data_IF_572681394223
#
_entry.id   IF_572681394223
#
_cell.length_a   1.000
_cell.length_b   1.000
_cell.length_c   1.000
_cell.angle_alpha   90.00
_cell.angle_beta   90.00
_cell.angle_gamma   90.00
#
_symmetry.space_group_name_H-M   'P 1'
#
loop_
_entity.id
_entity.type
_entity.pdbx_description
1 polymer ?
#
# COMPACT_ATOMS: atom_id res chain seq x y z
N UNK A 1 -11.85 -4.91 16.67
CA UNK A 1 -10.86 -3.81 16.40
C UNK A 1 -9.65 -3.83 15.44
N UNK A 2 -9.01 -4.73 15.55
CA UNK A 2 -7.89 -4.99 14.55
C UNK A 2 -8.75 -5.93 13.22
N UNK A 3 -9.38 -6.49 13.34
CA UNK A 3 -10.16 -6.82 11.86
C UNK A 3 -10.70 -5.39 11.48
N UNK A 4 -11.68 -4.71 11.74
CA UNK A 4 -12.34 -3.43 11.63
C UNK A 4 -10.95 -2.75 11.11
N UNK A 5 -9.80 -2.30 12.03
CA UNK A 5 -8.76 -1.32 11.20
C UNK A 5 -8.15 -1.83 9.65
N UNK A 6 -8.29 -3.23 9.77
CA UNK A 6 -7.65 -4.44 8.63
C UNK A 6 -8.44 -3.64 7.53
N UNK A 7 -9.75 -3.86 7.48
CA UNK A 7 -10.90 -3.44 6.47
C UNK A 7 -10.85 -2.03 6.23
N UNK A 8 -10.99 -0.88 6.55
CA UNK A 8 -10.34 -0.32 6.48
C UNK A 8 -8.97 0.28 5.88
N UNK A 9 -8.27 -0.35 6.09
CA UNK A 9 -7.17 -0.20 5.45
C UNK A 9 -7.09 -1.02 3.86
N UNK A 10 -8.02 -1.64 3.62
CA UNK A 10 -8.04 -2.44 2.38
C UNK A 10 -9.00 -1.56 1.78
N UNK A 11 -9.90 -0.76 1.81
CA UNK A 11 -11.07 -0.08 1.02
C UNK A 11 -10.40 1.17 0.89
N UNK A 12 -9.11 1.43 1.78
CA UNK A 12 -8.39 2.94 1.41
C UNK A 12 -7.70 3.00 0.18
N UNK A 13 -6.74 1.45 0.03
CA UNK A 13 -5.52 1.35 -0.45
C UNK A 13 -6.95 0.42 -1.88
N UNK A 14 -8.22 0.15 -2.13
CA UNK A 14 -8.32 0.15 -3.05
C UNK A 14 -8.91 1.57 -3.85
N UNK A 15 -9.34 1.92 -2.87
CA UNK A 15 -10.16 4.04 -3.59
C UNK A 15 -8.52 4.45 -4.34
N UNK A 16 -7.82 4.01 -3.57
CA UNK A 16 -6.34 5.00 -4.26
C UNK A 16 -6.22 4.06 -5.50
N UNK A 17 -6.06 3.01 -5.93
CA UNK A 17 -5.66 2.34 -6.88
C UNK A 17 -7.12 2.74 -8.07
N UNK A 18 -8.37 2.33 -7.52
CA UNK A 18 -8.98 2.75 -8.69
C UNK A 18 -8.87 4.19 -8.78
N UNK A 19 -8.76 5.26 -7.93
CA UNK A 19 -8.18 6.50 -8.89
C UNK A 19 -7.29 6.93 -9.98
N UNK A 20 -6.14 6.29 -9.05
CA UNK A 20 -5.22 6.35 -10.41
C UNK A 20 -5.02 6.09 -11.49
N UNK A 21 -5.66 4.23 -11.56
CA UNK A 21 -6.23 3.62 -13.13
C UNK A 21 -7.78 4.41 -13.88
N UNK A 22 -8.05 5.51 -12.73
CA UNK A 22 -9.24 6.35 -13.71
C UNK A 22 -8.50 7.30 -14.41
N UNK A 23 -7.49 7.43 -13.64
CA UNK A 23 -6.96 8.84 -14.32
C UNK A 23 -6.10 8.71 -15.56
N UNK A 24 -5.22 7.37 -15.52
CA UNK A 24 -5.29 6.84 -16.61
C UNK A 24 -5.96 6.07 -17.64
N UNK A 25 -7.31 6.34 -17.00
CA UNK A 25 -8.03 5.97 -18.53
C UNK A 25 -8.88 6.89 -19.02
N UNK A 26 -8.64 7.93 -18.22
CA UNK A 26 -8.81 9.54 -18.83
C UNK A 26 -7.99 10.19 -19.83
N UNK A 27 -6.55 10.11 -20.01
CA UNK A 27 -5.48 10.53 -19.99
C UNK A 27 -4.82 11.69 -18.79
N UNK A 28 -5.56 11.70 -17.92
CA UNK A 28 -4.60 12.64 -16.63
C UNK A 28 -3.04 11.97 -16.31
N UNK A 29 -2.62 13.09 -15.93
CA UNK A 29 -1.30 12.73 -15.48
C UNK A 29 -1.61 12.24 -14.15
N UNK A 30 -1.06 10.58 -13.59
CA UNK A 30 -1.30 9.70 -12.33
C UNK A 30 -0.06 9.32 -11.86
N UNK A 31 0.73 10.31 -11.90
CA UNK A 31 2.61 9.96 -11.25
C UNK A 31 2.35 10.51 -9.67
N UNK A 32 1.81 11.26 -9.45
CA UNK A 32 0.79 11.40 -7.61
C UNK A 32 0.19 10.17 -7.04
N UNK A 33 -0.64 10.15 -7.77
CA UNK A 33 -1.45 9.04 -7.56
C UNK A 33 -1.01 7.75 -7.48
N UNK A 34 -0.60 7.35 -8.52
CA UNK A 34 -0.17 5.99 -8.48
C UNK A 34 0.90 5.57 -7.24
N UNK A 35 1.62 6.94 -6.87
CA UNK A 35 2.86 6.93 -6.23
C UNK A 35 1.85 6.56 -4.55
N UNK A 36 0.71 7.50 -4.39
CA UNK A 36 0.17 7.17 -3.24
C UNK A 36 -0.54 5.82 -3.04
N UNK A 37 -1.03 5.26 -4.44
CA UNK A 37 -1.42 3.87 -4.48
C UNK A 37 -0.63 2.80 -3.61
N UNK A 38 0.53 2.77 -4.29
CA UNK A 38 1.59 1.92 -4.24
C UNK A 38 1.96 1.81 -2.60
N UNK A 39 2.81 3.19 -2.54
CA UNK A 39 3.15 3.93 -0.70
C UNK A 39 2.19 2.84 0.12
N UNK A 40 0.68 4.00 0.21
CA UNK A 40 -0.29 3.27 0.83
C UNK A 40 -0.49 1.91 1.07
N UNK A 41 -1.12 0.94 -0.39
CA UNK A 41 -1.30 -0.29 -0.08
C UNK A 41 -0.15 -1.02 0.39
N UNK A 42 1.31 -1.29 0.01
CA UNK A 42 2.24 -2.03 0.12
C UNK A 42 2.57 -1.81 2.00
N UNK A 43 2.54 -0.55 2.38
CA UNK A 43 2.60 -0.40 3.69
C UNK A 43 1.37 -1.27 4.46
N UNK A 44 0.56 -1.02 4.08
CA UNK A 44 -1.09 -1.22 4.18
C UNK A 44 -1.27 -2.76 4.37
N UNK A 45 -0.88 -3.68 4.09
CA UNK A 45 -0.84 -4.89 3.16
C UNK A 45 0.44 -5.59 4.36
N UNK A 46 1.27 -4.42 4.50
CA UNK A 46 2.32 -5.13 5.46
C UNK A 46 1.80 -5.34 6.94
N UNK A 47 0.85 -4.58 7.38
CA UNK A 47 0.59 -3.64 8.49
C UNK A 47 -0.85 -5.33 8.89
N UNK A 48 -1.38 -5.14 7.69
CA UNK A 48 -2.57 -6.26 7.69
C UNK A 48 -2.37 -7.66 7.66
N UNK A 49 -0.98 -7.90 7.24
CA UNK A 49 -0.89 -9.44 7.35
C UNK A 49 0.22 -9.47 8.51
N UNK A 50 0.65 -8.60 9.33
CA UNK A 50 1.32 -9.13 10.39
C UNK A 50 -0.08 -8.88 11.01
N UNK A 51 -0.65 -7.98 11.43
CA UNK A 51 -2.28 -8.21 12.71
C UNK A 51 -2.75 -9.63 12.24
N UNK A 52 -2.48 -9.79 11.03
CA UNK A 52 -3.33 -11.73 10.55
C UNK A 52 -2.91 -12.65 11.16
N UNK A 53 -1.45 -12.49 11.48
CA UNK A 53 -0.21 -13.42 12.38
C UNK A 53 -0.35 -13.16 13.69
N UNK A 54 -0.69 -12.14 14.15
CA UNK A 54 -1.41 -11.85 15.45
C UNK A 54 -2.94 -12.55 16.05
N UNK A 55 -3.22 -12.30 15.02
CA UNK A 55 -4.96 -12.74 15.56
C UNK A 55 -5.14 -14.08 15.64
N UNK A 56 -4.23 -14.84 14.59
CA UNK A 56 -4.10 -16.36 14.46
C UNK A 56 -3.10 -16.79 15.90
N UNK A 57 -2.50 -15.96 16.35
CA UNK A 57 -1.76 -15.77 17.79
C UNK A 57 -0.59 -16.83 17.03
N UNK A 58 0.01 -17.98 18.26
CA UNK A 58 1.20 -19.10 17.58
C UNK A 58 1.18 -19.70 16.77
N UNK A 59 -0.18 -20.40 15.79
CA UNK A 59 -0.76 -20.49 15.03
C UNK A 59 -0.48 -19.94 13.59
N UNK A 60 -0.86 -19.16 13.88
CA UNK A 60 -0.31 -18.02 12.79
C UNK A 60 1.39 -17.86 12.28
N UNK A 61 1.90 -18.00 13.41
CA UNK A 61 3.80 -17.80 12.91
C UNK A 61 4.01 -19.59 12.67
N UNK A 62 3.36 -20.24 12.43
CA UNK A 62 3.84 -21.74 12.33
C UNK A 62 3.32 -21.35 10.17
N UNK A 63 3.85 -22.51 9.75
CA UNK A 63 4.03 -22.40 8.43
C UNK A 63 3.16 -23.66 7.25
N UNK A 64 2.16 -24.51 8.71
CA UNK A 64 1.15 -25.12 8.07
C UNK A 64 0.02 -23.81 8.42
N UNK A 65 -0.16 -22.65 8.24
CA UNK A 65 -1.16 -21.36 8.28
C UNK A 65 -0.69 -20.47 6.95
N UNK A 66 -1.54 -20.18 6.41
CA UNK A 66 -0.85 -19.41 5.06
C UNK A 66 -0.75 -17.56 5.78
N UNK A 67 -1.03 -17.55 6.68
CA UNK A 67 -0.74 -16.24 6.82
C UNK A 67 0.27 -15.81 7.42
N UNK A 68 1.48 -16.73 7.30
CA UNK A 68 3.08 -16.00 7.94
C UNK A 68 3.82 -15.82 6.24
N UNK A 69 3.14 -16.99 5.65
CA UNK A 69 3.69 -17.02 4.72
C UNK A 69 3.20 -15.21 3.48
N UNK A 70 1.79 -15.13 3.73
CA UNK A 70 1.52 -14.01 3.18
C UNK A 70 2.00 -12.62 3.50
N UNK A 71 2.68 -12.22 4.95
CA UNK A 71 3.28 -11.71 5.45
C UNK A 71 4.62 -11.52 5.03
N UNK A 72 5.03 -12.73 4.73
CA UNK A 72 6.69 -12.37 4.21
C UNK A 72 6.56 -11.76 2.76
N UNK A 73 5.15 -12.24 1.97
CA UNK A 73 5.24 -11.73 0.94
C UNK A 73 4.82 -10.53 0.32
N UNK A 74 4.10 -10.31 1.80
CA UNK A 74 3.69 -8.42 1.93
C UNK A 74 4.81 -7.69 1.69
N UNK A 75 5.86 -7.74 2.74
CA UNK A 75 7.36 -7.26 2.54
C UNK A 75 8.00 -6.58 1.47
N UNK A 76 7.94 -7.69 0.36
CA UNK A 76 8.54 -7.67 -0.72
C UNK A 76 7.82 -6.26 -1.34
N UNK A 77 6.79 -6.54 -1.44
CA UNK A 77 6.01 -5.24 -1.77
C UNK A 77 6.21 -3.35 -1.23
N UNK A 78 6.94 -3.92 -0.21
CA UNK A 78 7.46 -2.73 0.45
C UNK A 78 8.68 -2.04 -0.18
N UNK A 79 9.56 -3.00 -0.73
CA UNK A 79 11.13 -2.87 -1.71
C UNK A 79 11.14 -2.65 -2.86
N UNK A 80 10.48 -3.83 -3.96
CA UNK A 80 10.53 -3.99 -5.56
C UNK A 80 9.81 -2.78 -5.76
N UNK A 81 10.15 -2.78 -7.14
CA UNK A 81 9.07 -1.80 -8.22
C UNK A 81 9.07 -0.36 -7.73
N UNK A 82 10.06 0.62 -7.03
CA UNK A 82 9.76 1.68 -6.27
C UNK A 82 9.35 1.33 -4.54
N UNK A 83 10.28 1.26 -3.57
CA UNK A 83 10.19 0.97 -2.65
C UNK A 83 9.21 1.96 -1.95
N UNK A 84 8.98 2.02 -0.57
CA UNK A 84 7.74 2.88 0.06
C UNK A 84 8.11 4.38 0.01
N UNK A 85 9.64 4.43 0.52
CA UNK A 85 10.68 5.49 0.44
C UNK A 85 10.98 6.11 -0.56
N UNK A 86 11.19 5.68 -1.81
CA UNK A 86 11.04 6.29 -3.26
C UNK A 86 9.46 6.59 -3.74
N UNK A 87 8.65 5.90 -3.20
CA UNK A 87 7.63 6.82 -3.59
C UNK A 87 7.10 8.09 -2.58
N UNK A 88 7.02 8.15 -1.35
CA UNK A 88 7.54 9.12 -0.72
C UNK A 88 8.03 10.51 -1.50
N UNK A 89 9.26 10.39 -2.42
CA UNK A 89 9.98 11.13 -2.34
C UNK A 89 9.44 11.83 -3.99
N UNK A 90 8.94 11.16 -4.74
CA UNK A 90 7.77 10.77 -6.18
C UNK A 90 6.74 11.83 -5.39
N UNK A 91 6.18 11.54 -4.25
CA UNK A 91 4.80 12.28 -3.99
C UNK A 91 5.56 14.22 -3.21
N UNK A 92 6.22 13.90 -2.69
CA UNK A 92 6.93 14.87 -2.45
C UNK A 92 7.45 16.05 -3.53
N UNK A 93 7.95 15.27 -4.67
CA UNK A 93 8.14 16.34 -5.86
C UNK A 93 7.03 16.63 -6.91
N UNK A 94 6.32 15.98 -6.76
CA UNK A 94 5.02 15.64 -7.11
C UNK A 94 4.29 17.58 -6.72
N UNK A 95 4.25 16.84 -5.37
CA UNK A 95 3.61 18.68 -4.45
C UNK A 95 4.60 19.58 -4.94
N UNK A 96 5.40 19.80 -4.79
CA UNK A 96 6.34 20.78 -5.18
C UNK A 96 6.44 21.43 -6.80
N UNK A 97 5.98 20.39 -7.53
CA UNK A 97 5.81 21.10 -8.89
C UNK A 97 4.54 21.61 -8.80
N UNK A 98 3.31 21.31 -8.29
CA UNK A 98 2.36 22.07 -8.39
C UNK A 98 2.63 23.80 -7.66
N UNK A 99 3.62 23.60 -7.02
CA UNK A 99 3.71 25.19 -6.54
C UNK A 99 4.75 25.91 -7.00
N UNK A 100 5.27 25.27 -7.76
CA UNK A 100 6.47 26.49 -8.95
C UNK A 100 5.61 26.52 -10.03
N UNK A 101 4.07 26.38 -10.41
CA UNK A 101 3.74 26.53 -11.62
C UNK A 101 2.68 27.85 -11.63
N UNK A 102 3.18 29.35 -12.07
CA UNK A 102 2.12 29.90 -11.73
C UNK A 102 1.75 30.20 -11.65
#
# INVERSE_FOLDING_TARGET
FMLADMKTKIEASRLLCWKSAWEADHGIRNTESAAHAKRFAADSCMEITTDAVQVFGGYGYSEEYPVARLMRGAKVLQIYEGSSQVQRMIIGREMLRHTRTP
#
